data_IF_455283716361
#
_entry.id   IF_455283716361
#
_cell.length_a   1.000
_cell.length_b   1.000
_cell.length_c   1.000
_cell.angle_alpha   90.00
_cell.angle_beta   90.00
_cell.angle_gamma   90.00
#
_symmetry.space_group_name_H-M   'P 1'
#
loop_
_entity.id
_entity.type
_entity.pdbx_description
1 polymer ?
#
# COMPACT_ATOMS: atom_id res chain seq x y z
N UNK A 1 -24.68 4.52 1.05
CA UNK A 1 -25.03 5.50 -0.18
C UNK A 1 -24.56 6.95 0.51
N UNK A 2 -24.87 7.72 -0.35
CA UNK A 2 -24.40 9.29 0.23
C UNK A 2 -25.98 9.72 0.76
N UNK A 3 -26.19 10.81 1.32
CA UNK A 3 -27.47 11.34 1.31
C UNK A 3 -28.16 11.77 0.38
N UNK A 4 -29.52 11.80 -0.34
CA UNK A 4 -30.14 12.28 -1.38
C UNK A 4 -29.87 13.63 -1.00
N UNK A 5 -29.61 14.45 -0.49
CA UNK A 5 -29.43 15.86 -0.55
C UNK A 5 -27.94 15.87 -0.86
N UNK A 6 -27.33 15.05 -1.23
CA UNK A 6 -26.07 15.07 -1.54
C UNK A 6 -26.19 15.67 -3.01
N UNK A 7 -26.91 15.31 -3.96
CA UNK A 7 -27.06 15.36 -5.51
C UNK A 7 -27.00 16.89 -5.98
N UNK A 8 -27.32 17.51 -4.64
CA UNK A 8 -27.38 19.31 -4.71
C UNK A 8 -26.64 20.65 -4.35
N UNK A 9 -25.57 19.48 -3.61
CA UNK A 9 -24.57 20.48 -3.00
C UNK A 9 -23.54 20.23 -3.93
N UNK A 10 -22.92 21.70 -3.82
CA UNK A 10 -21.25 21.75 -4.82
C UNK A 10 -20.60 21.21 -3.69
N UNK A 11 -19.64 20.92 -4.52
CA UNK A 11 -17.68 20.39 -3.79
C UNK A 11 -17.45 20.90 -2.56
N UNK A 12 -17.28 22.28 -2.21
CA UNK A 12 -17.17 22.70 -1.25
C UNK A 12 -18.17 22.64 -0.14
N UNK A 13 -19.34 22.23 -0.23
CA UNK A 13 -20.65 21.88 0.71
C UNK A 13 -20.46 20.51 1.03
N UNK A 14 -19.42 19.99 0.41
CA UNK A 14 -19.00 18.19 0.76
C UNK A 14 -18.12 18.20 1.83
N UNK A 15 -18.64 17.08 2.72
CA UNK A 15 -17.10 17.14 3.66
C UNK A 15 -16.15 16.00 2.75
N UNK A 16 -15.01 16.06 3.31
CA UNK A 16 -13.86 15.21 2.33
C UNK A 16 -14.17 13.70 2.14
N UNK A 17 -14.76 13.08 3.19
CA UNK A 17 -15.33 11.74 2.69
C UNK A 17 -16.83 11.69 2.05
N UNK A 18 -17.53 12.71 1.62
CA UNK A 18 -18.52 12.90 0.79
C UNK A 18 -17.71 12.92 -0.20
N UNK A 19 -17.20 14.16 -0.89
CA UNK A 19 -16.33 14.25 -2.49
C UNK A 19 -15.35 13.18 -2.61
N UNK A 20 -14.91 12.00 -1.66
CA UNK A 20 -14.08 10.72 -1.79
C UNK A 20 -15.02 9.79 -2.30
N UNK A 21 -16.16 9.58 -2.03
CA UNK A 21 -17.18 8.82 -1.99
C UNK A 21 -17.46 9.40 -3.59
N UNK A 22 -17.96 10.13 -3.56
CA UNK A 22 -18.27 10.96 -5.09
C UNK A 22 -17.34 10.54 -5.97
N UNK A 23 -16.17 10.44 -5.96
CA UNK A 23 -15.09 10.66 -6.86
C UNK A 23 -14.89 9.02 -7.20
N UNK A 24 -15.19 7.54 -6.47
CA UNK A 24 -15.20 6.66 -6.45
C UNK A 24 -16.64 5.92 -7.21
N UNK A 25 -17.41 7.03 -6.79
CA UNK A 25 -19.00 6.63 -7.48
C UNK A 25 -18.38 6.98 -9.33
N UNK A 26 -17.85 8.15 -9.17
CA UNK A 26 -17.74 8.43 -10.47
C UNK A 26 -16.63 7.54 -11.29
N UNK A 27 -15.60 7.06 -10.61
CA UNK A 27 -14.83 5.94 -11.11
C UNK A 27 -15.48 4.35 -11.86
N UNK A 28 -16.65 4.41 -11.30
CA UNK A 28 -17.41 2.88 -11.12
C UNK A 28 -18.41 2.99 -12.50
N UNK A 29 -18.76 4.30 -12.53
CA UNK A 29 -19.72 4.62 -13.72
C UNK A 29 -19.64 3.41 -14.82
N UNK A 30 -18.45 4.07 -15.56
CA UNK A 30 -18.20 3.32 -17.09
C UNK A 30 -17.77 2.01 -17.13
N UNK A 31 -18.34 1.23 -15.42
CA UNK A 31 -17.93 -0.09 -15.69
C UNK A 31 -16.36 -0.71 -15.88
N UNK A 32 -15.13 -0.27 -15.05
CA UNK A 32 -13.79 -0.02 -15.59
C UNK A 32 -13.36 -1.39 -15.43
N UNK A 33 -12.67 -2.06 -15.92
CA UNK A 33 -11.43 -3.33 -15.33
C UNK A 33 -10.78 -3.58 -14.39
N UNK A 34 -10.57 -2.12 -14.24
CA UNK A 34 -9.21 -1.88 -13.68
C UNK A 34 -9.66 -0.28 -12.91
N UNK A 35 -9.43 -0.10 -11.23
CA UNK A 35 -9.24 1.04 -10.59
C UNK A 35 -7.72 0.83 -10.26
N UNK A 36 -7.36 2.35 -10.19
CA UNK A 36 -6.38 2.82 -9.49
C UNK A 36 -6.50 3.55 -8.63
N UNK A 37 -6.26 3.44 -7.08
CA UNK A 37 -7.06 4.45 -6.20
C UNK A 37 -5.40 4.47 -5.17
N UNK A 38 -5.26 6.12 -5.20
CA UNK A 38 -4.08 6.83 -4.99
C UNK A 38 -4.59 7.41 -3.46
N UNK A 39 -4.12 6.53 -2.10
CA UNK A 39 -4.28 7.61 -1.29
C UNK A 39 -5.93 7.44 -0.86
N UNK A 40 -6.54 6.45 -0.80
CA UNK A 40 -8.41 6.55 -0.89
C UNK A 40 -8.86 6.99 0.57
N UNK A 41 -8.22 6.93 1.61
CA UNK A 41 -8.67 6.72 2.69
C UNK A 41 -8.31 8.34 3.52
N UNK A 42 -7.58 8.87 3.62
CA UNK A 42 -6.80 10.02 4.31
C UNK A 42 -8.08 10.61 4.52
N UNK A 43 -8.25 11.39 5.93
CA UNK A 43 -8.97 12.17 5.87
C UNK A 43 -10.46 11.69 6.18
N UNK A 44 -10.61 10.36 6.39
CA UNK A 44 -11.79 9.56 6.46
C UNK A 44 -11.73 9.32 7.93
N UNK A 45 -12.61 9.22 8.81
CA UNK A 45 -12.89 8.03 10.10
C UNK A 45 -12.68 6.55 9.89
N UNK A 46 -12.45 5.99 10.91
CA UNK A 46 -11.83 4.31 10.26
C UNK A 46 -13.28 4.01 9.87
N UNK A 47 -14.18 3.93 10.23
CA UNK A 47 -15.49 2.71 9.71
C UNK A 47 -15.70 3.36 8.29
N UNK A 48 -15.43 4.59 7.84
CA UNK A 48 -15.49 4.96 6.35
C UNK A 48 -14.57 4.47 5.74
N UNK A 49 -13.48 4.90 6.51
CA UNK A 49 -12.32 3.66 5.36
C UNK A 49 -12.17 2.51 5.35
N UNK A 50 -13.06 1.94 6.27
CA UNK A 50 -13.19 0.35 6.30
C UNK A 50 -14.10 -0.15 4.96
N UNK A 51 -15.54 0.80 5.17
CA UNK A 51 -16.09 0.59 4.12
C UNK A 51 -16.10 0.76 2.33
N UNK A 52 -15.17 1.73 2.80
CA UNK A 52 -14.57 2.29 1.23
C UNK A 52 -13.67 0.96 1.13
N UNK A 53 -12.70 0.33 1.43
CA UNK A 53 -11.88 -0.97 1.46
C UNK A 53 -12.76 -2.31 1.33
N UNK A 54 -14.00 -2.35 1.64
CA UNK A 54 -15.18 -3.32 1.07
C UNK A 54 -15.41 -3.22 0.15
N UNK A 55 -15.76 -1.92 -0.36
CA UNK A 55 -16.46 -1.83 -1.90
C UNK A 55 -15.22 -1.95 -2.63
N UNK A 56 -14.00 -1.50 -2.45
CA UNK A 56 -12.61 -2.10 -3.44
C UNK A 56 -12.79 -3.42 -3.65
N UNK A 57 -12.85 -4.23 -2.48
CA UNK A 57 -12.80 -5.60 -2.38
C UNK A 57 -13.91 -6.84 -3.46
N UNK A 58 -15.03 -5.70 -3.14
CA UNK A 58 -16.29 -6.34 -3.89
C UNK A 58 -16.48 -5.83 -5.20
N UNK A 59 -15.61 -5.19 -5.74
CA UNK A 59 -15.32 -4.90 -7.25
C UNK A 59 -13.97 -5.51 -7.60
N UNK A 60 -13.22 -6.17 -6.57
CA UNK A 60 -12.33 -7.05 -7.07
C UNK A 60 -13.10 -8.23 -7.07
N UNK A 61 -13.57 -8.94 -6.10
CA UNK A 61 -14.41 -10.18 -6.18
C UNK A 61 -15.41 -10.69 -7.80
N UNK A 62 -15.74 -9.14 -8.21
CA UNK A 62 -16.49 -9.64 -9.24
C UNK A 62 -15.69 -9.27 -10.72
N UNK A 63 -14.84 -9.95 -10.18
CA UNK A 63 -13.31 -9.97 -11.10
C UNK A 63 -12.59 -9.00 -12.06
N UNK A 64 -13.14 -7.93 -11.47
CA UNK A 64 -12.12 -6.51 -11.68
C UNK A 64 -10.55 -6.55 -10.90
N UNK A 65 -9.68 -5.63 -11.33
CA UNK A 65 -8.57 -5.40 -11.02
C UNK A 65 -8.46 -4.11 -9.84
N UNK A 66 -8.32 -4.17 -8.58
CA UNK A 66 -7.56 -3.11 -8.19
C UNK A 66 -6.57 -2.76 -7.66
N UNK A 67 -5.99 -1.31 -8.42
CA UNK A 67 -4.40 -1.41 -7.61
C UNK A 67 -4.85 -0.33 -6.46
N UNK A 68 -4.18 -0.72 -5.18
CA UNK A 68 -4.47 0.34 -4.51
C UNK A 68 -3.12 0.53 -3.56
N UNK A 69 -2.57 2.16 -3.77
CA UNK A 69 -1.44 2.90 -3.32
C UNK A 69 -2.09 3.17 -1.65
N UNK A 70 -1.30 3.06 -0.74
CA UNK A 70 -1.86 3.34 0.65
C UNK A 70 -0.22 2.86 1.39
N UNK A 71 -0.41 4.17 2.21
CA UNK A 71 0.43 4.13 3.55
C UNK A 71 -0.03 3.43 4.57
N UNK A 72 -1.00 3.03 4.38
CA UNK A 72 -1.91 2.28 5.73
C UNK A 72 -1.90 1.10 5.56
N UNK A 73 -1.43 -0.03 6.21
CA UNK A 73 -0.16 -1.15 5.98
C UNK A 73 -1.86 -2.22 6.40
N UNK A 74 -2.21 -1.60 7.59
CA UNK A 74 -3.51 -2.61 8.42
C UNK A 74 -4.63 -2.63 7.55
N UNK A 75 -5.36 -1.36 6.41
CA UNK A 75 -6.15 -1.38 5.67
C UNK A 75 -6.20 -2.45 4.24
N UNK A 76 -4.93 -1.99 4.22
CA UNK A 76 -4.31 -2.80 2.81
C UNK A 76 -4.21 -4.43 3.39
N UNK A 77 -4.17 -4.84 4.35
CA UNK A 77 -3.96 -6.22 4.91
C UNK A 77 -5.37 -7.30 4.81
N UNK A 78 -5.72 -6.00 5.29
CA UNK A 78 -7.81 -6.50 5.29
C UNK A 78 -8.39 -6.67 4.09
N UNK A 79 -7.77 -6.26 3.13
CA UNK A 79 -8.16 -6.31 1.43
C UNK A 79 -7.86 -6.45 0.66
N UNK A 80 -6.10 -7.22 0.69
CA UNK A 80 -5.50 -7.17 -0.98
C UNK A 80 -5.06 -8.48 -0.69
N UNK A 81 -5.23 -8.97 -1.90
CA UNK A 81 -4.58 -10.21 -2.43
C UNK A 81 -2.84 -10.77 -2.51
N UNK A 82 -2.35 -9.25 -3.05
CA UNK A 82 -1.01 -9.21 -3.40
C UNK A 82 -0.39 -8.06 -2.52
N UNK A 83 0.71 -7.99 -1.69
CA UNK A 83 1.09 -6.75 -1.70
C UNK A 83 2.90 -6.73 -2.06
N UNK A 84 2.53 -5.20 -2.77
CA UNK A 84 3.94 -4.76 -3.53
C UNK A 84 4.33 -3.67 -2.08
N UNK A 85 5.64 -3.83 -2.11
CA UNK A 85 6.48 -3.31 -0.96
C UNK A 85 7.73 -2.31 -2.01
N UNK A 86 7.52 -0.83 -1.63
CA UNK A 86 8.23 0.20 -2.40
C UNK A 86 8.49 0.96 -1.89
N UNK A 87 10.45 1.08 -2.13
CA UNK A 87 10.95 2.23 -1.07
C UNK A 87 12.10 3.05 -1.63
N UNK A 88 12.16 3.95 -1.37
CA UNK A 88 12.86 4.91 -2.57
C UNK A 88 12.64 4.92 -3.91
N UNK A 89 11.71 4.95 -4.25
CA UNK A 89 11.02 4.32 -5.90
C UNK A 89 11.70 3.45 -6.82
N UNK A 90 11.77 2.31 -5.51
CA UNK A 90 11.49 0.69 -6.33
C UNK A 90 10.97 -0.02 -5.90
N UNK A 91 10.46 -1.29 -6.45
CA UNK A 91 9.91 -2.38 -5.62
C UNK A 91 11.24 -3.36 -4.80
N UNK A 92 10.81 -3.45 -3.92
CA UNK A 92 11.75 -4.27 -2.88
C UNK A 92 11.06 -6.03 -2.81
N UNK A 93 9.74 -5.77 -2.53
CA UNK A 93 9.24 -7.14 -2.28
C UNK A 93 8.13 -6.85 -3.31
N UNK A 94 7.29 -8.25 -3.60
CA UNK A 94 6.40 -8.58 -3.78
C UNK A 94 5.71 -9.84 -2.89
N UNK A 95 4.71 -9.72 -2.55
CA UNK A 95 4.45 -11.38 -1.72
C UNK A 95 2.85 -11.21 -1.75
N UNK A 96 2.22 -12.83 -1.51
CA UNK A 96 0.68 -12.35 -1.14
C UNK A 96 0.16 -12.55 0.07
N UNK A 97 -0.60 -11.22 0.51
CA UNK A 97 -1.13 -11.20 1.78
C UNK A 97 -0.90 -11.92 3.02
N UNK A 98 -1.04 -12.91 2.40
CA UNK A 98 -0.58 -14.14 3.29
C UNK A 98 0.97 -14.55 4.49
N UNK A 99 1.65 -13.55 3.68
CA UNK A 99 3.17 -14.16 3.61
C UNK A 99 3.27 -12.56 5.35
N UNK A 100 2.77 -11.60 5.15
CA UNK A 100 2.61 -10.46 5.79
C UNK A 100 1.60 -10.93 7.48
N UNK A 101 1.59 -12.41 7.66
CA UNK A 101 0.54 -12.94 8.96
C UNK A 101 2.45 -13.32 9.83
N UNK A 102 3.82 -13.71 9.29
CA UNK A 102 4.84 -13.39 10.28
C UNK A 102 5.69 -12.69 9.41
N UNK A 103 6.88 -12.38 10.90
CA UNK A 103 8.03 -11.98 9.93
C UNK A 103 8.86 -12.80 8.86
N UNK A 104 9.03 -14.59 9.40
CA UNK A 104 9.71 -15.26 8.95
C UNK A 104 9.51 -15.20 7.31
N UNK A 105 8.22 -15.29 7.02
CA UNK A 105 7.03 -15.26 5.51
C UNK A 105 8.21 -14.02 4.67
N UNK A 106 8.72 -12.94 5.15
CA UNK A 106 8.68 -11.56 4.35
C UNK A 106 10.35 -11.92 3.98
N UNK A 107 10.82 -11.69 3.07
CA UNK A 107 12.55 -11.62 2.20
C UNK A 107 13.06 -10.52 2.96
N UNK A 108 12.83 -9.00 2.01
CA UNK A 108 13.38 -7.86 2.20
C UNK A 108 13.40 -7.95 3.51
N UNK A 109 14.61 -6.94 3.47
CA UNK A 109 14.99 -6.29 5.27
C UNK A 109 14.29 -4.91 5.72
N UNK A 110 13.55 -4.11 4.45
CA UNK A 110 12.94 -3.43 4.89
C UNK A 110 11.25 -4.02 4.95
N UNK A 111 11.18 -4.77 4.18
CA UNK A 111 9.31 -5.70 4.52
C UNK A 111 9.58 -5.89 5.92
N UNK A 112 10.56 -6.75 6.28
CA UNK A 112 10.74 -7.34 7.71
C UNK A 112 10.28 -5.62 8.70
N UNK A 113 11.63 -4.95 8.59
CA UNK A 113 11.31 -3.43 9.59
C UNK A 113 10.09 -2.92 9.30
N UNK A 114 9.28 -3.16 8.11
CA UNK A 114 8.12 -2.06 8.07
C UNK A 114 7.16 -3.00 8.83
N UNK A 115 7.10 -4.53 9.00
CA UNK A 115 6.23 -5.43 9.65
C UNK A 115 6.53 -4.76 11.13
N UNK A 116 7.19 -4.76 11.69
CA UNK A 116 7.95 -4.70 13.07
C UNK A 116 7.50 -3.24 13.61
N UNK A 117 7.27 -2.75 12.12
CA UNK A 117 6.78 -0.99 12.84
C UNK A 117 4.94 -0.96 13.22
N UNK A 118 4.60 -2.01 12.95
CA UNK A 118 3.18 -1.92 13.16
C UNK A 118 2.80 -1.75 14.92
N UNK A 119 1.94 -1.52 15.25
CA UNK A 119 1.20 -1.76 16.55
C UNK A 119 1.28 -2.88 17.08
N UNK A 120 0.89 -3.79 16.09
CA UNK A 120 0.53 -5.29 16.88
C UNK A 120 1.83 -6.14 16.80
N UNK A 121 2.86 -5.77 16.35
CA UNK A 121 4.01 -6.44 16.13
C UNK A 121 5.11 -6.17 16.92
N UNK A 122 5.14 -5.01 17.72
CA UNK A 122 6.07 -4.48 18.57
C UNK A 122 6.89 -3.02 18.55
N UNK A 123 5.81 -2.38 17.39
CA UNK A 123 6.16 -1.19 17.77
C UNK A 123 7.65 -0.76 17.52
N UNK A 124 8.32 -1.60 16.75
CA UNK A 124 9.98 -1.54 16.36
C UNK A 124 10.09 0.12 15.74
N UNK A 125 10.14 1.38 15.52
CA UNK A 125 10.50 1.88 14.62
C UNK A 125 11.64 1.59 13.84
N UNK A 126 12.04 1.94 13.22
CA UNK A 126 13.46 1.66 11.64
C UNK A 126 13.79 3.04 11.97
N UNK A 127 15.63 3.12 12.78
CA UNK A 127 16.41 4.23 12.69
C UNK A 127 16.91 4.46 11.11
N UNK A 128 17.05 5.92 10.85
CA UNK A 128 17.54 6.86 9.73
C UNK A 128 16.53 7.32 8.80
N UNK A 129 17.00 7.67 8.01
CA UNK A 129 15.96 8.22 6.87
C UNK A 129 15.84 7.73 5.41
N UNK A 130 15.12 7.55 4.77
CA UNK A 130 14.96 7.46 2.94
C UNK A 130 15.92 8.59 2.44
N UNK A 131 17.03 7.79 1.58
CA UNK A 131 17.84 8.75 0.76
C UNK A 131 16.98 9.68 0.01
N UNK A 132 17.92 11.20 -0.07
CA UNK A 132 17.22 11.94 -1.12
C UNK A 132 17.57 11.07 -2.91
N UNK A 133 16.59 11.63 -3.56
CA UNK A 133 16.86 11.36 -4.98
C UNK A 133 18.44 11.39 -5.25
N UNK A 134 18.36 13.07 -5.50
CA UNK A 134 20.20 12.93 -5.31
C UNK A 134 21.57 12.03 -4.42
N UNK A 135 20.90 11.71 -3.19
CA UNK A 135 21.95 10.88 -2.62
C UNK A 135 21.81 9.32 -2.32
N UNK A 136 21.27 9.16 -4.02
CA UNK A 136 20.48 7.63 -4.38
C UNK A 136 22.44 6.95 -3.74
N UNK A 137 21.97 5.76 -3.25
CA UNK A 137 22.84 4.40 -3.23
C UNK A 137 22.83 4.28 -4.39
N UNK A 138 24.43 3.75 -5.01
CA UNK A 138 24.31 2.54 -5.76
C UNK A 138 24.05 1.02 -5.11
N UNK A 139 22.95 0.32 -5.79
CA UNK A 139 22.45 -0.84 -5.78
C UNK A 139 21.52 -0.32 -5.10
N UNK A 140 21.05 -1.29 -3.57
CA UNK A 140 20.02 -1.23 -2.95
C UNK A 140 19.89 -0.19 -2.52
N UNK A 141 18.59 0.20 -2.66
CA UNK A 141 18.55 1.94 -2.00
C UNK A 141 18.26 1.71 -0.26
N UNK A 142 17.93 0.43 0.19
CA UNK A 142 17.90 0.76 1.31
C UNK A 142 19.13 0.14 2.44
N UNK A 143 20.36 -0.18 1.13
CA UNK A 143 21.46 -0.31 1.96
C UNK A 143 22.21 0.31 3.35
N UNK A 144 21.97 1.85 3.39
CA UNK A 144 22.32 2.52 3.91
C UNK A 144 21.91 2.27 5.31
N UNK A 145 20.51 1.93 5.63
CA UNK A 145 20.10 1.32 6.84
C UNK A 145 19.90 -0.41 6.48
N UNK A 146 20.14 -1.18 6.18
CA UNK A 146 20.08 -2.03 6.31
C UNK A 146 21.40 -3.10 6.81
N UNK A 147 20.65 -3.92 7.77
CA UNK A 147 21.87 -4.60 9.05
C UNK A 147 22.29 -5.56 8.83
N UNK A 148 22.15 -6.32 7.11
CA UNK A 148 22.52 -7.72 6.27
C UNK A 148 22.85 -7.02 5.10
N UNK A 149 23.19 -5.60 5.12
CA UNK A 149 24.28 -5.23 3.80
C UNK A 149 25.37 -5.96 3.21
N UNK A 150 25.58 -6.09 2.00
CA UNK A 150 26.82 -6.28 1.71
C UNK A 150 27.40 -6.01 0.38
N UNK A 151 28.58 -6.42 0.42
CA UNK A 151 29.16 -5.72 -1.38
C UNK A 151 28.46 -6.07 -2.63
N UNK A 152 27.86 -7.33 -2.80
CA UNK A 152 27.02 -8.19 -3.33
C UNK A 152 25.67 -6.56 -3.36
N UNK A 153 25.26 -5.80 -2.54
CA UNK A 153 24.29 -4.98 -2.68
C UNK A 153 24.27 -3.95 -3.49
N UNK A 154 25.75 -2.91 -3.83
CA UNK A 154 26.06 -2.44 -4.23
C UNK A 154 25.91 -2.19 -5.73
N UNK A 155 26.04 -3.34 -6.23
CA UNK A 155 25.41 -3.72 -7.83
C UNK A 155 23.74 -3.67 -8.19
N UNK A 156 23.92 -3.89 -9.38
CA UNK A 156 22.20 -4.02 -9.56
C UNK A 156 21.91 -5.27 -8.91
N UNK A 157 20.34 -4.90 -8.37
CA UNK A 157 19.70 -6.48 -7.56
C UNK A 157 18.56 -6.27 -8.45
N UNK A 158 18.17 -7.63 -9.05
CA UNK A 158 17.05 -7.89 -9.77
C UNK A 158 16.20 -8.22 -8.84
N UNK A 159 14.75 -8.75 -9.07
CA UNK A 159 13.95 -8.70 -8.32
C UNK A 159 13.88 -10.23 -8.88
N UNK A 160 13.74 -11.00 -7.94
CA UNK A 160 14.08 -12.69 -7.96
C UNK A 160 13.23 -13.68 -7.20
N UNK A 161 12.50 -14.70 -7.93
CA UNK A 161 11.36 -15.13 -7.25
C UNK A 161 11.98 -15.94 -5.96
N UNK A 162 11.19 -15.88 -4.98
CA UNK A 162 11.27 -16.41 -3.93
C UNK A 162 10.03 -17.24 -3.07
N UNK A 163 9.93 -18.52 -3.05
CA UNK A 163 8.36 -18.59 -2.54
C UNK A 163 7.10 -18.37 -3.90
N UNK A 164 6.23 -17.72 -2.87
CA UNK A 164 5.13 -17.30 -3.49
C UNK A 164 5.35 -16.01 -3.74
N UNK A 165 5.98 -15.31 -3.67
CA UNK A 165 6.51 -13.80 -3.98
C UNK A 165 7.90 -13.64 -5.14
N UNK A 166 8.47 -12.01 -5.25
CA UNK A 166 9.50 -11.41 -5.42
C UNK A 166 10.43 -10.89 -4.49
N UNK A 167 11.44 -10.86 -4.41
CA UNK A 167 12.36 -10.13 -4.43
C UNK A 167 13.51 -9.28 -4.22
#
# INVERSE_FOLDING_TARGET
GLPEETETKYPFECSGGMTRRILLSTALMENPKLIIADEPTPGMDLTLAKKSMEDFRKFADEGNGVLLITHDIELALEVADRIVVFYAGKTVEEAPVSDFRSEETLRHPYTKALWRALPQNGFTPLDGTQPYVKDMPQGCPFGPRCSWYREECKGEIPMVEAGCGSV
#
